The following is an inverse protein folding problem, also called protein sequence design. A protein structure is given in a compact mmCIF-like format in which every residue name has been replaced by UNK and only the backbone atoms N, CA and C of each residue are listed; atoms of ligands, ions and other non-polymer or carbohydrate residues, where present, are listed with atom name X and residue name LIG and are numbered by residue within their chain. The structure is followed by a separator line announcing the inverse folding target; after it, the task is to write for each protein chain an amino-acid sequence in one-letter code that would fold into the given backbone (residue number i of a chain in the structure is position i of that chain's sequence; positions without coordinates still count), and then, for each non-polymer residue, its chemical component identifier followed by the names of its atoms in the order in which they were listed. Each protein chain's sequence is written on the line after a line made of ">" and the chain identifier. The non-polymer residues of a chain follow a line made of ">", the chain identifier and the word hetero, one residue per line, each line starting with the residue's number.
data_IF_334465821605
#
_entry.id   IF_334465821605
#
_cell.length_a   1.000
_cell.length_b   1.000
_cell.length_c   1.000
_cell.angle_alpha   90.00
_cell.angle_beta   90.00
_cell.angle_gamma   90.00
#
_symmetry.space_group_name_H-M   'P 1'
#
loop_
_entity.id
_entity.type
_entity.pdbx_description
1 polymer ?
#
# COMPACT_ATOMS: atom_id res chain seq x y z
N UNK A 1 -50.92 20.09 22.08
CA UNK A 1 -50.20 18.70 21.53
C UNK A 1 -48.78 18.74 20.88
N UNK A 2 -47.89 19.25 21.48
CA UNK A 2 -47.04 19.47 20.91
C UNK A 2 -45.27 19.59 21.82
N UNK A 3 -45.40 19.32 23.48
CA UNK A 3 -44.64 18.59 24.24
C UNK A 3 -44.00 17.49 24.87
N UNK A 4 -45.09 16.67 24.64
CA UNK A 4 -44.64 15.63 24.53
C UNK A 4 -44.19 14.81 23.69
N UNK A 5 -43.95 14.86 22.30
CA UNK A 5 -42.92 14.71 21.33
C UNK A 5 -41.37 15.05 21.53
N UNK A 6 -41.35 16.09 22.17
CA UNK A 6 -39.89 16.98 22.37
C UNK A 6 -39.49 16.11 23.59
N UNK A 7 -40.15 15.75 24.80
CA UNK A 7 -39.43 15.07 25.93
C UNK A 7 -39.14 13.99 25.55
N UNK A 8 -39.84 13.36 24.63
CA UNK A 8 -39.24 11.85 24.15
C UNK A 8 -38.13 11.43 23.29
N UNK A 9 -38.08 12.53 22.49
CA UNK A 9 -36.57 13.07 21.42
C UNK A 9 -35.86 13.52 22.80
N UNK A 10 -35.60 13.94 23.76
CA UNK A 10 -34.46 14.34 24.34
C UNK A 10 -34.63 13.31 25.26
N UNK A 11 -35.09 12.47 25.65
CA UNK A 11 -34.83 10.99 26.41
C UNK A 11 -34.21 10.31 25.70
N UNK A 12 -34.51 10.47 24.52
CA UNK A 12 -33.94 9.29 23.36
C UNK A 12 -32.34 9.56 23.58
N UNK A 13 -32.22 10.91 23.32
CA UNK A 13 -30.76 11.61 22.71
C UNK A 13 -30.04 11.44 24.46
N UNK A 14 -30.33 11.10 25.50
CA UNK A 14 -29.93 11.48 26.84
C UNK A 14 -29.33 9.66 26.93
N UNK A 15 -30.25 8.95 26.55
CA UNK A 15 -29.91 7.29 26.79
C UNK A 15 -28.62 6.80 25.59
N UNK A 16 -28.83 7.77 24.51
CA UNK A 16 -28.15 7.17 23.67
C UNK A 16 -26.20 7.99 23.71
N UNK A 17 -26.36 9.26 24.45
CA UNK A 17 -25.09 9.47 25.30
C UNK A 17 -24.80 8.43 26.62
N UNK A 18 -25.38 8.71 27.04
CA UNK A 18 -25.41 7.59 28.47
C UNK A 18 -24.82 5.99 27.83
N UNK A 19 -25.01 5.82 26.89
CA UNK A 19 -24.55 4.70 26.30
C UNK A 19 -23.25 4.67 25.90
N UNK A 20 -22.68 6.00 25.58
CA UNK A 20 -21.28 5.72 25.30
C UNK A 20 -19.68 5.95 26.27
N UNK A 21 -20.52 6.07 27.40
CA UNK A 21 -19.33 5.88 28.55
C UNK A 21 -20.04 4.46 29.25
N UNK A 22 -18.58 3.37 28.74
CA UNK A 22 -19.06 2.41 29.06
C UNK A 22 -18.06 0.73 29.32
N UNK A 23 -16.98 1.48 29.30
CA UNK A 23 -15.73 0.30 29.71
C UNK A 23 -15.17 -0.64 29.05
N UNK A 24 -14.14 -1.43 29.29
CA UNK A 24 -13.00 -1.34 30.57
C UNK A 24 -11.48 -1.82 29.97
N UNK A 25 -10.63 -1.36 31.18
CA UNK A 25 -9.76 -2.38 31.19
C UNK A 25 -8.53 -1.91 30.19
N UNK A 26 -7.14 -0.99 30.65
CA UNK A 26 -5.90 -1.63 31.39
C UNK A 26 -5.86 -2.77 31.46
N UNK A 27 -5.00 -3.38 31.26
CA UNK A 27 -3.73 -3.74 31.27
C UNK A 27 -2.27 -3.24 30.78
N UNK A 28 -1.44 -2.84 31.95
CA UNK A 28 -0.21 -2.46 31.50
C UNK A 28 1.13 -3.91 31.83
N UNK A 29 1.72 -3.92 31.18
CA UNK A 29 2.60 -4.67 31.06
C UNK A 29 4.05 -4.19 30.91
N UNK A 30 5.27 -4.49 30.71
CA UNK A 30 6.50 -3.56 31.34
C UNK A 30 7.11 -3.45 30.02
N UNK A 31 7.98 -2.29 29.75
CA UNK A 31 9.00 -2.04 28.97
C UNK A 31 10.42 -2.68 29.01
N UNK A 32 10.88 -3.50 28.31
CA UNK A 32 11.96 -4.22 28.04
C UNK A 32 12.58 -3.51 26.62
N UNK A 33 13.78 -3.24 27.08
CA UNK A 33 14.58 -2.36 26.08
C UNK A 33 15.31 -4.24 25.60
N UNK A 34 14.92 -4.10 24.13
CA UNK A 34 16.28 -5.24 23.61
C UNK A 34 16.96 -4.19 22.89
N UNK A 35 18.26 -4.26 23.17
CA UNK A 35 19.53 -3.69 22.41
C UNK A 35 19.25 -4.22 21.02
N UNK A 36 19.14 -3.40 19.73
CA UNK A 36 19.60 -4.18 18.67
C UNK A 36 20.72 -4.02 17.79
N UNK A 37 21.77 -4.87 18.68
CA UNK A 37 23.09 -5.21 17.87
C UNK A 37 22.56 -6.91 17.10
N UNK A 38 22.44 -6.26 15.49
CA UNK A 38 22.39 -7.66 14.62
C UNK A 38 21.96 -7.62 13.07
N UNK A 39 22.63 -7.14 12.34
CA UNK A 39 22.25 -7.05 11.21
C UNK A 39 22.34 -8.56 10.61
N UNK A 40 21.18 -8.59 10.04
CA UNK A 40 21.23 -10.34 9.17
C UNK A 40 21.46 -10.00 7.79
N UNK A 41 22.81 -10.58 7.22
CA UNK A 41 22.99 -10.26 6.21
C UNK A 41 21.75 -11.62 4.84
N UNK A 42 21.14 -10.41 4.30
CA UNK A 42 20.15 -10.74 3.13
C UNK A 42 20.23 -12.56 3.14
N UNK A 43 19.18 -13.06 3.85
CA UNK A 43 18.27 -14.14 3.66
C UNK A 43 17.13 -13.92 2.32
N UNK A 44 16.85 -12.54 1.56
CA UNK A 44 15.90 -12.19 0.65
C UNK A 44 15.58 -13.02 -0.44
N UNK A 45 16.22 -14.92 -0.49
CA UNK A 45 15.70 -15.61 -1.65
C UNK A 45 14.51 -16.65 -1.50
N UNK A 46 13.89 -16.75 -0.16
CA UNK A 46 13.38 -18.08 -0.11
C UNK A 46 12.08 -17.64 0.78
N UNK A 47 11.86 -16.82 1.67
CA UNK A 47 10.32 -17.31 2.62
C UNK A 47 9.58 -16.08 2.47
N UNK A 48 9.81 -15.03 1.08
CA UNK A 48 8.94 -14.13 1.16
C UNK A 48 8.12 -14.81 -0.34
N UNK A 49 7.70 -16.01 -0.30
CA UNK A 49 7.24 -17.04 -1.18
C UNK A 49 5.52 -17.70 -1.14
N UNK A 50 5.11 -17.04 -0.14
CA UNK A 50 3.77 -16.76 0.39
C UNK A 50 3.36 -15.96 1.40
N UNK A 51 4.01 -14.79 0.93
CA UNK A 51 2.89 -13.86 1.23
C UNK A 51 1.53 -13.61 0.38
N UNK A 52 0.38 -13.56 0.91
CA UNK A 52 -1.13 -13.58 0.28
C UNK A 52 -0.98 -13.11 -0.50
N UNK A 53 -0.80 -13.21 -1.56
CA UNK A 53 -0.96 -12.86 -3.30
C UNK A 53 -1.82 -11.22 -2.92
N UNK A 54 -1.53 -10.40 -2.83
CA UNK A 54 -2.23 -9.21 -2.51
C UNK A 54 -2.35 -8.80 -4.18
N UNK A 55 -3.26 -8.17 -4.18
CA UNK A 55 -4.17 -7.71 -5.11
C UNK A 55 -3.02 -6.77 -6.03
N UNK A 56 -2.93 -6.65 -7.22
CA UNK A 56 -2.12 -5.56 -7.84
C UNK A 56 -2.78 -4.20 -7.67
N UNK A 57 -1.44 -3.45 -6.95
CA UNK A 57 -2.16 -2.06 -6.06
C UNK A 57 -0.78 -1.51 -6.02
N UNK A 58 -1.41 0.13 -5.71
CA UNK A 58 -0.05 0.72 -5.52
C UNK A 58 0.04 0.76 -4.39
N UNK A 59 1.79 0.56 -4.15
CA UNK A 59 2.52 0.89 -2.81
C UNK A 59 2.94 2.34 -2.88
N UNK A 60 3.64 2.56 -1.72
CA UNK A 60 4.29 3.78 -1.40
C UNK A 60 5.36 3.26 -0.26
N UNK A 61 6.69 4.01 -0.35
CA UNK A 61 7.78 3.97 -0.02
C UNK A 61 8.42 5.13 0.56
N UNK A 62 8.62 5.18 1.28
CA UNK A 62 9.71 6.86 1.82
C UNK A 62 10.98 6.63 2.01
N UNK A 63 11.63 7.19 0.87
CA UNK A 63 13.15 6.55 0.81
C UNK A 63 14.00 7.67 0.39
N UNK A 64 15.51 7.92 0.90
CA UNK A 64 16.23 9.11 0.98
C UNK A 64 16.68 9.35 -0.21
N UNK A 65 16.85 10.40 -1.10
CA UNK A 65 17.11 10.56 -2.52
C UNK A 65 18.17 9.63 -3.24
N UNK A 66 19.59 9.39 -2.18
CA UNK A 66 19.98 8.45 -2.45
C UNK A 66 20.14 7.29 -3.14
N UNK A 67 18.89 6.60 -2.55
CA UNK A 67 18.54 5.55 -2.56
C UNK A 67 17.72 5.25 -3.98
N UNK A 68 17.53 6.29 -4.86
CA UNK A 68 16.68 6.29 -5.91
C UNK A 68 17.67 5.41 -7.03
N UNK A 69 18.52 5.88 -6.91
CA UNK A 69 20.15 4.97 -7.56
C UNK A 69 20.21 6.07 -9.13
N UNK A 70 20.20 7.42 -9.05
CA UNK A 70 19.87 8.21 -9.96
C UNK A 70 21.13 9.28 -9.88
N UNK A 71 22.18 9.21 -8.79
CA UNK A 71 23.44 10.30 -9.03
C UNK A 71 23.30 11.52 -8.18
N UNK A 72 21.91 12.04 -7.85
CA UNK A 72 21.78 12.63 -6.78
C UNK A 72 22.31 13.12 -5.26
N UNK A 73 22.93 13.95 -5.28
CA UNK A 73 23.36 14.19 -3.90
C UNK A 73 22.26 15.14 -3.18
N UNK A 74 21.32 14.58 -2.27
CA UNK A 74 20.65 15.35 -1.56
C UNK A 74 20.28 14.45 0.08
N UNK A 75 20.23 15.01 0.76
CA UNK A 75 19.68 14.63 2.17
C UNK A 75 18.12 14.86 2.58
N UNK A 76 17.62 14.98 1.31
CA UNK A 76 15.92 14.50 1.39
C UNK A 76 15.22 13.63 1.51
N UNK A 77 14.30 12.94 2.03
CA UNK A 77 13.67 11.99 1.53
C UNK A 77 12.44 12.28 0.90
N UNK A 78 11.94 11.16 -0.12
CA UNK A 78 10.76 11.66 -1.45
C UNK A 78 9.81 10.31 -0.73
N UNK A 79 8.80 10.52 -1.78
CA UNK A 79 7.71 9.12 -1.58
C UNK A 79 7.79 8.93 -2.81
N UNK A 80 8.06 7.33 -3.05
CA UNK A 80 8.18 6.66 -3.89
C UNK A 80 7.07 5.78 -4.26
N UNK A 81 6.06 5.73 -5.57
CA UNK A 81 5.10 5.00 -5.37
C UNK A 81 5.48 3.63 -6.39
N UNK A 82 4.98 2.58 -5.99
CA UNK A 82 5.15 1.66 -7.12
C UNK A 82 4.36 0.45 -7.04
N UNK A 83 3.87 -0.18 -8.58
CA UNK A 83 2.89 -1.14 -8.17
C UNK A 83 3.47 -2.74 -8.94
N UNK A 84 2.90 -3.36 -7.35
CA UNK A 84 2.98 -4.96 -7.28
C UNK A 84 1.61 -5.22 -6.59
N UNK A 85 2.01 -6.82 -6.83
CA UNK A 85 0.88 -7.22 -6.61
C UNK A 85 0.61 -8.30 -7.64
N UNK A 86 -0.23 -9.51 -7.75
CA UNK A 86 -1.29 -10.06 -8.47
C UNK A 86 -2.20 -9.92 -8.98
N UNK A 87 -2.25 -10.36 -10.42
CA UNK A 87 -3.17 -9.84 -11.15
C UNK A 87 -4.30 -11.46 -11.54
N UNK A 88 -5.83 -10.80 -11.36
CA UNK A 88 -6.02 -12.30 -11.78
C UNK A 88 -6.31 -12.70 -13.28
N UNK A 89 -6.03 -13.77 -13.61
CA UNK A 89 -6.40 -14.50 -14.77
C UNK A 89 -7.59 -14.08 -15.43
N UNK A 90 -7.90 -13.21 -16.34
CA UNK A 90 -8.99 -13.15 -16.84
C UNK A 90 -9.27 -14.28 -17.63
N UNK A 91 -10.35 -14.70 -18.39
CA UNK A 91 -10.79 -15.50 -18.44
C UNK A 91 -12.45 -15.54 -19.33
N UNK A 92 -12.68 -13.78 -19.46
CA UNK A 92 -13.73 -13.36 -20.11
C UNK A 92 -13.35 -13.08 -21.80
N UNK A 93 -12.87 -12.92 -22.07
CA UNK A 93 -12.34 -12.94 -23.83
C UNK A 93 -11.73 -14.09 -24.34
N UNK A 94 -12.07 -14.24 -25.52
CA UNK A 94 -11.60 -15.34 -25.73
C UNK A 94 -10.07 -15.75 -26.59
N UNK A 95 -9.57 -14.94 -26.21
CA UNK A 95 -8.17 -14.97 -26.15
C UNK A 95 -7.64 -15.10 -24.69
N UNK A 96 -8.42 -14.57 -23.28
CA UNK A 96 -8.09 -15.52 -22.13
C UNK A 96 -8.66 -16.76 -21.72
N UNK A 97 -9.14 -16.98 -22.67
CA UNK A 97 -9.96 -18.46 -23.08
C UNK A 97 -9.22 -19.42 -23.38
N UNK A 98 -8.44 -19.20 -24.27
CA UNK A 98 -7.20 -19.91 -24.90
C UNK A 98 -5.70 -19.79 -24.62
N UNK A 99 -6.20 -18.82 -23.48
CA UNK A 99 -4.57 -18.43 -22.93
C UNK A 99 -4.69 -19.61 -21.56
N UNK A 100 -5.74 -19.57 -21.35
CA UNK A 100 -5.93 -20.15 -19.58
C UNK A 100 -5.94 -21.58 -19.91
N UNK A 101 -6.22 -22.16 -21.58
CA UNK A 101 -6.31 -23.56 -21.73
C UNK A 101 -5.23 -24.06 -22.64
N UNK A 102 -4.33 -22.99 -23.32
CA UNK A 102 -3.15 -23.32 -23.27
C UNK A 102 -2.02 -23.66 -22.13
N UNK A 103 -2.40 -22.85 -21.06
CA UNK A 103 -1.20 -22.94 -19.87
C UNK A 103 -1.32 -23.88 -18.81
N UNK A 104 -3.30 -24.35 -18.91
CA UNK A 104 -3.27 -25.77 -18.26
C UNK A 104 -2.73 -27.11 -19.14
N UNK A 105 -2.31 -26.95 -20.00
CA UNK A 105 -1.94 -28.11 -21.04
C UNK A 105 -0.05 -27.84 -20.17
N UNK A 106 0.68 -26.50 -20.07
CA UNK A 106 2.35 -26.03 -20.07
C UNK A 106 2.52 -25.88 -21.40
N UNK A 107 1.38 -25.10 -22.28
CA UNK A 107 2.07 -24.59 -23.38
C UNK A 107 2.24 -23.29 -23.68
N UNK A 108 1.87 -22.89 -22.47
CA UNK A 108 1.63 -20.79 -22.56
C UNK A 108 2.13 -21.13 -20.76
N UNK A 109 3.11 -19.91 -20.78
CA UNK A 109 3.34 -19.66 -19.59
C UNK A 109 3.37 -18.42 -18.96
N UNK A 110 3.60 -17.56 -18.19
CA UNK A 110 3.21 -16.06 -17.92
C UNK A 110 1.87 -15.75 -16.91
N UNK A 111 1.46 -14.65 -17.06
CA UNK A 111 0.47 -14.08 -16.51
C UNK A 111 0.03 -12.46 -16.90
N UNK A 112 -1.01 -11.79 -16.72
CA UNK A 112 -1.16 -10.68 -16.66
C UNK A 112 -0.36 -9.54 -15.65
N UNK A 113 0.20 -8.82 -15.93
CA UNK A 113 1.63 -8.36 -15.04
C UNK A 113 0.87 -6.73 -14.35
N UNK A 114 0.81 -6.67 -12.70
CA UNK A 114 0.64 -5.79 -12.32
C UNK A 114 1.52 -4.28 -13.06
N UNK A 115 1.06 -3.00 -13.36
CA UNK A 115 1.69 -2.02 -14.19
C UNK A 115 1.04 -1.02 -13.57
N UNK A 116 2.49 0.50 -13.60
CA UNK A 116 1.66 1.62 -13.73
C UNK A 116 0.91 1.85 -14.93
N UNK A 117 -0.25 2.78 -14.59
CA UNK A 117 -1.05 3.34 -15.83
C UNK A 117 -0.96 4.90 -16.09
N UNK A 118 -0.49 5.19 -14.73
CA UNK A 118 0.07 6.80 -14.64
C UNK A 118 1.19 7.31 -13.99
N UNK A 119 2.00 8.50 -13.82
CA UNK A 119 2.83 8.85 -12.95
C UNK A 119 2.63 10.02 -12.59
N UNK A 120 3.26 10.36 -11.66
CA UNK A 120 3.73 11.29 -11.11
C UNK A 120 5.12 12.19 -10.56
N UNK A 121 4.92 13.21 -10.78
CA UNK A 121 6.68 13.79 -10.48
C UNK A 121 6.94 14.10 -9.05
N UNK A 122 8.35 14.06 -9.06
CA UNK A 122 8.61 14.36 -7.77
C UNK A 122 9.95 15.40 -7.70
N UNK A 123 9.82 16.30 -6.69
CA UNK A 123 10.79 17.26 -6.69
C UNK A 123 11.59 17.38 -5.03
N UNK A 124 12.48 17.78 -5.09
CA UNK A 124 13.64 17.60 -4.11
C UNK A 124 14.40 18.60 -4.14
N UNK A 125 15.28 19.06 -3.38
CA UNK A 125 16.27 19.99 -2.95
C UNK A 125 17.52 19.37 -2.62
N UNK A 126 18.79 19.62 -3.64
CA UNK A 126 19.74 19.09 -3.47
C UNK A 126 21.00 19.67 -2.66
N UNK A 127 22.03 19.06 -2.37
CA UNK A 127 22.58 19.56 -1.34
C UNK A 127 23.73 21.26 -2.28
N UNK A 128 23.29 21.89 -3.15
CA UNK A 128 23.73 23.16 -3.61
C UNK A 128 22.75 23.82 -3.75
N UNK A 129 21.61 23.20 -2.54
CA UNK A 129 20.19 24.38 -2.71
C UNK A 129 19.50 24.72 -3.91
N UNK A 130 19.49 23.46 -5.21
CA UNK A 130 18.82 23.72 -6.35
C UNK A 130 17.62 22.88 -6.11
N UNK A 131 16.53 23.24 -6.71
CA UNK A 131 15.03 22.26 -7.03
C UNK A 131 15.66 21.39 -8.12
N UNK A 132 15.60 20.36 -7.87
CA UNK A 132 15.40 19.53 -8.80
C UNK A 132 14.16 18.93 -8.60
N UNK A 133 13.54 18.69 -10.32
CA UNK A 133 12.65 18.03 -10.84
C UNK A 133 12.71 16.74 -12.19
N UNK A 134 12.21 15.91 -11.38
CA UNK A 134 11.96 14.31 -11.63
C UNK A 134 10.63 13.61 -12.55
N UNK A 135 10.02 14.40 -13.81
CA UNK A 135 8.96 14.26 -14.06
C UNK A 135 9.12 12.46 -14.20
N UNK A 136 7.20 12.27 -14.05
CA UNK A 136 6.96 10.75 -14.19
C UNK A 136 7.88 9.71 -13.14
N UNK A 137 9.01 10.03 -12.38
CA UNK A 137 9.48 9.34 -11.75
C UNK A 137 8.20 8.08 -10.76
N UNK A 138 7.14 8.77 -9.87
CA UNK A 138 6.59 8.25 -9.26
C UNK A 138 4.89 7.30 -9.63
N UNK A 139 4.69 5.94 -9.60
CA UNK A 139 3.58 5.53 -10.06
C UNK A 139 2.38 5.90 -9.17
N UNK A 140 1.29 6.68 -9.76
CA UNK A 140 -0.04 7.08 -9.23
C UNK A 140 -0.76 5.97 -9.61
N UNK A 141 -1.07 5.53 -10.76
CA UNK A 141 -2.14 4.22 -10.80
C UNK A 141 -1.61 3.08 -10.99
N UNK A 142 -2.18 1.59 -11.24
CA UNK A 142 -1.94 0.66 -11.20
C UNK A 142 -2.79 -0.10 -11.97
N UNK A 143 -2.76 -0.97 -12.92
CA UNK A 143 -3.60 -1.68 -13.60
C UNK A 143 -2.67 -3.55 -13.99
N UNK A 144 -3.87 -3.99 -14.23
CA UNK A 144 -3.21 -5.36 -14.66
C UNK A 144 -3.60 -5.31 -16.12
N UNK A 145 -2.19 -5.66 -17.05
CA UNK A 145 -2.52 -5.87 -18.44
C UNK A 145 -2.97 -6.83 -18.65
N UNK A 146 -4.24 -6.56 -20.18
CA UNK A 146 -4.49 -7.66 -20.46
C UNK A 146 -3.73 -8.48 -21.50
#
# INVERSE_FOLDING_TARGET
>A
MGTRRVLLCSLLLLSLWLGLTGGPGVWGAPVAEEELRGTPRLQLGARLRRALATPCQLWSLSLPVAELGLGYASEETVVFRYCAGSCPRDARTQHGLTLAHLRGQGRAHGGPCCRPTRYTDVAFLDDRHHWQWLPQLSAAACSCGA
#
